data_IF_328547021403
#
_entry.id   IF_328547021403
#
_cell.length_a   1.000
_cell.length_b   1.000
_cell.length_c   1.000
_cell.angle_alpha   90.00
_cell.angle_beta   90.00
_cell.angle_gamma   90.00
#
_symmetry.space_group_name_H-M   'P 1'
#
loop_
_entity.id
_entity.type
_entity.pdbx_description
1 polymer ?
#
# COMPACT_ATOMS: atom_id res chain seq x y z
N UNK A 1 3.16 24.99 41.33
CA UNK A 1 2.74 23.80 41.76
C UNK A 1 4.10 23.24 40.78
N UNK A 2 4.88 21.67 41.70
CA UNK A 2 5.89 21.38 41.15
C UNK A 2 5.04 20.16 39.82
N UNK A 3 6.33 19.70 38.96
CA UNK A 3 6.47 19.26 37.94
C UNK A 3 5.70 17.84 38.39
N UNK A 4 6.07 16.82 39.40
CA UNK A 4 6.02 16.15 40.09
C UNK A 4 4.77 15.93 40.55
N UNK A 5 4.24 17.45 41.30
CA UNK A 5 2.33 17.08 41.60
C UNK A 5 1.85 17.28 41.12
N UNK A 6 1.55 17.72 40.00
CA UNK A 6 1.11 17.72 38.05
C UNK A 6 1.15 16.46 37.87
N UNK A 7 2.30 15.54 37.61
CA UNK A 7 2.20 13.82 37.08
C UNK A 7 1.74 13.13 38.05
N UNK A 8 1.57 13.50 39.45
CA UNK A 8 0.56 12.77 40.91
C UNK A 8 -0.89 12.96 40.34
N UNK A 9 -1.00 14.18 40.04
CA UNK A 9 -2.53 14.53 39.69
C UNK A 9 -2.96 13.71 38.76
N UNK A 10 -2.46 13.95 37.05
CA UNK A 10 -2.81 13.12 36.27
C UNK A 10 -3.28 11.70 36.33
N UNK A 11 -1.69 10.57 36.82
CA UNK A 11 -2.05 9.51 37.71
C UNK A 11 -2.92 9.23 38.44
N UNK A 12 -3.39 9.91 39.35
CA UNK A 12 -4.61 9.96 40.38
C UNK A 12 -5.97 9.84 39.64
N UNK A 13 -6.08 11.00 38.71
CA UNK A 13 -7.30 10.89 38.06
C UNK A 13 -7.94 9.25 37.00
N UNK A 14 -7.02 8.87 36.58
CA UNK A 14 -6.77 7.98 35.79
C UNK A 14 -7.91 6.72 36.95
N UNK A 15 -9.08 6.88 36.56
CA UNK A 15 -10.06 5.59 36.68
C UNK A 15 -9.98 4.58 36.02
N UNK A 16 -9.99 3.40 36.43
CA UNK A 16 -10.28 2.16 35.86
C UNK A 16 -12.12 1.76 35.21
N UNK A 17 -12.12 1.46 34.10
CA UNK A 17 -13.70 1.59 33.63
C UNK A 17 -14.59 0.40 34.46
N UNK A 18 -15.57 1.08 35.25
CA UNK A 18 -16.78 -0.22 35.84
C UNK A 18 -17.39 -0.46 34.84
N UNK A 19 -17.50 0.13 33.58
CA UNK A 19 -18.00 -1.14 32.48
C UNK A 19 -18.15 -2.27 31.80
N UNK A 20 -18.55 -2.99 31.47
CA UNK A 20 -18.66 -3.90 30.59
C UNK A 20 -17.77 -3.83 29.37
N UNK A 21 -17.29 -4.69 28.80
CA UNK A 21 -16.50 -3.65 27.84
C UNK A 21 -17.44 -5.11 26.83
N UNK A 22 -18.04 -4.82 25.44
CA UNK A 22 -18.96 -5.22 24.62
C UNK A 22 -18.04 -5.45 23.65
N UNK A 23 -17.75 -4.35 23.12
CA UNK A 23 -17.40 -4.22 21.65
C UNK A 23 -16.32 -3.66 21.41
N UNK A 24 -14.71 -3.88 21.28
CA UNK A 24 -13.54 -3.42 21.47
C UNK A 24 -12.96 -3.50 19.89
N UNK A 25 -12.31 -2.46 19.34
CA UNK A 25 -11.02 -2.44 18.38
C UNK A 25 -9.84 -2.90 19.42
N UNK A 26 -8.80 -3.33 18.08
CA UNK A 26 -7.50 -3.58 18.47
C UNK A 26 -6.56 -3.29 17.78
N UNK A 27 -5.34 -2.53 17.76
CA UNK A 27 -4.60 -2.31 16.73
C UNK A 27 -2.99 -2.02 17.25
N UNK A 28 -1.74 -2.05 16.32
CA UNK A 28 -0.73 -1.23 16.98
C UNK A 28 0.04 -0.38 16.81
N UNK A 29 0.78 0.38 17.40
CA UNK A 29 1.12 1.68 17.46
C UNK A 29 2.59 1.87 17.37
N UNK A 30 3.62 2.59 17.25
CA UNK A 30 4.83 2.37 17.29
C UNK A 30 5.05 3.48 18.08
N UNK A 31 6.54 3.61 19.26
CA UNK A 31 7.05 3.74 20.28
C UNK A 31 8.05 4.46 19.13
N UNK A 32 8.39 4.02 18.21
CA UNK A 32 9.25 4.99 17.04
C UNK A 32 9.26 4.59 16.00
N UNK A 33 8.66 5.01 15.05
CA UNK A 33 8.40 4.34 13.94
C UNK A 33 9.52 3.49 13.36
N UNK A 34 9.45 1.90 13.35
CA UNK A 34 10.08 1.31 12.14
C UNK A 34 11.04 0.78 13.72
N UNK A 35 10.87 0.87 15.40
CA UNK A 35 12.10 0.19 16.20
C UNK A 35 11.10 -0.57 17.07
N UNK A 36 9.68 0.10 18.45
CA UNK A 36 9.05 -0.92 18.61
C UNK A 36 7.75 -0.57 19.03
N UNK A 37 6.94 -1.50 18.62
CA UNK A 37 5.40 -1.61 18.67
C UNK A 37 4.99 -2.13 19.93
N UNK A 38 3.62 -1.47 20.28
CA UNK A 38 2.70 -1.94 21.34
C UNK A 38 1.29 -1.99 20.59
N UNK A 39 0.11 -2.17 21.33
CA UNK A 39 -1.07 -2.71 20.87
C UNK A 39 -1.74 -1.37 21.85
N UNK A 40 -3.01 -1.33 21.44
CA UNK A 40 -3.71 0.07 22.06
C UNK A 40 -5.24 -0.60 21.74
N UNK A 41 -5.94 -0.68 22.52
CA UNK A 41 -7.56 -1.28 23.04
C UNK A 41 -8.51 -0.41 23.33
N UNK A 42 -9.74 -0.16 22.34
CA UNK A 42 -10.07 1.19 22.27
C UNK A 42 -11.90 0.41 22.44
N UNK A 43 -12.75 1.02 23.33
CA UNK A 43 -14.15 0.81 23.44
C UNK A 43 -14.55 1.11 22.29
N UNK A 44 -15.36 0.80 21.23
CA UNK A 44 -15.69 1.07 20.26
C UNK A 44 -17.31 1.66 20.54
N UNK A 45 -18.09 1.26 21.27
CA UNK A 45 -19.19 1.79 21.66
C UNK A 45 -18.99 3.45 22.56
N UNK A 46 -18.14 3.25 23.21
CA UNK A 46 -17.62 4.58 23.71
C UNK A 46 -16.59 5.65 23.40
N UNK A 47 -15.94 5.14 22.21
CA UNK A 47 -14.85 5.81 21.39
C UNK A 47 -14.03 6.13 22.19
N UNK A 48 -13.48 5.32 22.97
CA UNK A 48 -12.25 5.47 24.63
C UNK A 48 -11.33 4.50 24.37
N UNK A 49 -10.39 5.12 24.83
CA UNK A 49 -8.99 4.01 25.00
C UNK A 49 -9.34 3.63 26.02
N UNK A 50 -9.14 2.02 26.27
CA UNK A 50 -9.40 1.05 27.21
C UNK A 50 -7.64 0.78 27.92
N UNK A 51 -7.42 0.42 27.22
CA UNK A 51 -5.57 0.32 27.59
C UNK A 51 -4.60 0.46 26.51
N UNK A 52 -3.57 0.42 27.12
CA UNK A 52 -2.18 0.66 26.15
C UNK A 52 -1.54 -0.69 26.51
N UNK A 53 -0.95 -1.67 25.52
CA UNK A 53 -0.21 -2.69 26.26
C UNK A 53 1.70 -2.58 25.81
N UNK A 54 2.16 -2.95 26.51
CA UNK A 54 3.80 -2.67 26.50
C UNK A 54 4.32 -2.77 24.79
N UNK A 55 3.78 -4.09 24.26
CA UNK A 55 3.95 -4.76 23.21
C UNK A 55 2.87 -5.35 22.16
N UNK A 56 3.31 -5.62 20.86
CA UNK A 56 2.33 -6.40 20.10
C UNK A 56 2.38 -7.61 20.11
N UNK A 57 2.74 -8.37 21.18
CA UNK A 57 2.74 -9.85 21.03
C UNK A 57 1.47 -10.21 21.08
N UNK A 58 1.21 -11.53 20.53
CA UNK A 58 0.12 -12.56 20.63
C UNK A 58 -0.22 -12.85 21.95
N UNK A 59 0.32 -13.01 22.40
CA UNK A 59 0.31 -13.50 24.03
C UNK A 59 -0.10 -12.41 25.06
N UNK A 60 0.58 -11.53 24.76
CA UNK A 60 -0.07 -10.39 25.68
C UNK A 60 -1.61 -10.08 25.23
N UNK A 61 -1.83 -9.90 24.27
CA UNK A 61 -3.24 -9.59 23.35
C UNK A 61 -4.11 -10.47 24.04
N UNK A 62 -3.64 -11.83 23.85
CA UNK A 62 -4.41 -13.13 24.33
C UNK A 62 -4.88 -13.04 25.65
N UNK A 63 -3.66 -12.83 26.93
CA UNK A 63 -3.73 -12.62 27.94
C UNK A 63 -4.70 -11.56 28.76
N UNK A 64 -4.52 -10.51 28.03
CA UNK A 64 -5.69 -9.33 28.25
C UNK A 64 -6.80 -10.06 27.61
N UNK A 65 -7.22 -10.07 26.45
CA UNK A 65 -8.57 -10.61 26.04
C UNK A 65 -9.15 -11.50 27.01
N UNK A 66 -8.58 -12.64 27.67
CA UNK A 66 -8.64 -13.71 28.47
C UNK A 66 -9.63 -12.99 29.31
N UNK A 67 -9.12 -12.10 30.23
CA UNK A 67 -9.80 -11.41 31.76
C UNK A 67 -10.91 -10.31 30.94
N UNK A 68 -11.33 -10.50 29.99
CA UNK A 68 -12.84 -9.70 29.51
C UNK A 68 -13.71 -10.42 28.82
N UNK A 69 -14.27 -11.48 29.75
CA UNK A 69 -14.59 -12.15 28.88
C UNK A 69 -16.59 -11.91 28.12
N UNK A 70 -16.77 -10.86 28.80
CA UNK A 70 -17.44 -10.45 28.24
C UNK A 70 -17.86 -9.31 27.11
N UNK A 71 -16.64 -9.44 26.58
CA UNK A 71 -16.10 -9.10 25.03
C UNK A 71 -16.95 -9.79 23.91
N UNK A 72 -17.73 -8.98 22.96
CA UNK A 72 -18.77 -9.85 21.93
C UNK A 72 -18.32 -9.93 20.43
N UNK A 73 -17.57 -8.84 20.22
CA UNK A 73 -17.02 -8.00 19.00
C UNK A 73 -15.69 -7.61 19.24
N UNK A 74 -14.71 -8.35 18.06
CA UNK A 74 -13.18 -7.32 18.20
C UNK A 74 -13.15 -6.78 17.20
N UNK A 75 -12.86 -5.53 16.31
CA UNK A 75 -12.68 -5.17 15.52
C UNK A 75 -10.81 -5.17 15.35
N UNK A 76 -10.49 -5.23 14.91
CA UNK A 76 -8.92 -5.80 14.48
C UNK A 76 -8.14 -5.67 12.94
N UNK A 77 -7.53 -5.13 12.57
CA UNK A 77 -6.50 -5.37 11.75
C UNK A 77 -6.08 -6.83 11.58
N UNK A 78 -5.71 -7.19 10.36
CA UNK A 78 -5.40 -8.72 9.60
C UNK A 78 -3.56 -9.06 9.61
N UNK A 79 -3.06 -8.19 10.18
CA UNK A 79 -1.64 -8.07 10.35
C UNK A 79 -1.43 -9.00 12.32
N UNK A 80 -0.41 -9.24 12.77
CA UNK A 80 0.40 -9.24 13.92
C UNK A 80 -0.39 -10.10 14.80
N UNK A 81 -1.03 -11.18 14.14
CA UNK A 81 -1.47 -12.34 15.43
C UNK A 81 -2.67 -11.98 16.45
N UNK A 82 -3.49 -10.75 16.23
CA UNK A 82 -4.20 -10.51 17.45
C UNK A 82 -5.06 -11.41 16.84
N UNK A 83 -5.53 -12.09 15.38
CA UNK A 83 -7.03 -13.13 15.18
C UNK A 83 -6.87 -14.34 16.03
N UNK A 84 -5.28 -14.64 15.65
CA UNK A 84 -5.37 -15.81 16.37
C UNK A 84 -5.26 -16.03 18.03
N UNK A 85 -4.96 -15.03 18.89
CA UNK A 85 -4.73 -14.27 19.91
C UNK A 85 -6.15 -14.54 20.45
N UNK A 86 -7.18 -13.56 19.68
CA UNK A 86 -8.72 -13.50 19.87
C UNK A 86 -9.70 -14.40 19.81
N UNK A 87 -9.27 -15.51 18.87
CA UNK A 87 -9.97 -16.57 19.33
C UNK A 87 -9.58 -17.79 20.08
N UNK A 88 -8.17 -17.84 20.18
CA UNK A 88 -7.88 -18.59 21.43
C UNK A 88 -8.45 -18.15 22.69
N UNK A 89 -8.56 -16.38 23.01
CA UNK A 89 -9.06 -16.14 24.25
C UNK A 89 -10.57 -16.40 24.37
N UNK A 90 -11.08 -15.79 23.23
CA UNK A 90 -12.77 -15.52 23.42
C UNK A 90 -13.35 -15.94 21.83
N UNK A 91 -13.35 -17.52 21.80
CA UNK A 91 -13.80 -18.17 21.09
C UNK A 91 -15.19 -18.12 20.55
N UNK A 92 -16.15 -17.38 21.64
CA UNK A 92 -17.29 -16.77 21.32
C UNK A 92 -17.63 -15.04 20.76
N UNK A 93 -16.56 -14.49 20.56
CA UNK A 93 -16.55 -13.35 20.46
C UNK A 93 -16.39 -13.16 18.56
N UNK A 94 -17.14 -12.28 17.93
CA UNK A 94 -17.31 -12.26 16.54
C UNK A 94 -16.31 -11.17 16.16
N UNK A 95 -15.15 -11.86 15.36
CA UNK A 95 -13.96 -10.75 14.96
C UNK A 95 -14.64 -10.28 13.70
N UNK A 96 -14.02 -9.02 13.65
CA UNK A 96 -14.58 -8.16 12.32
C UNK A 96 -13.04 -7.38 11.87
N UNK A 97 -13.30 -7.91 11.04
CA UNK A 97 -11.49 -7.29 9.44
C UNK A 97 -11.51 -6.05 9.45
N UNK A 98 -10.60 -5.14 9.64
CA UNK A 98 -10.64 -3.76 9.01
C UNK A 98 -10.91 -3.14 7.53
N UNK A 99 -12.07 -2.68 7.76
CA UNK A 99 -12.29 -2.67 5.96
C UNK A 99 -11.14 -1.77 4.91
N UNK A 100 -10.24 -0.83 5.83
CA UNK A 100 -9.11 0.15 5.06
C UNK A 100 -8.55 -1.29 4.73
N UNK A 101 -7.67 -2.15 5.41
CA UNK A 101 -6.83 -3.14 5.30
C UNK A 101 -7.68 -3.85 3.81
N UNK A 102 -8.54 -4.06 4.11
CA UNK A 102 -9.50 -4.94 3.32
C UNK A 102 -9.40 -4.51 1.39
N UNK A 103 -9.57 -2.75 1.43
CA UNK A 103 -9.54 -2.35 0.35
C UNK A 103 -8.21 -1.94 0.07
N UNK A 104 -7.48 -2.22 1.00
CA UNK A 104 -5.98 -1.15 0.30
C UNK A 104 -5.46 -2.93 -0.29
N UNK A 105 -5.32 -3.86 0.43
CA UNK A 105 -5.30 -5.13 -0.27
C UNK A 105 -5.69 -5.08 -1.40
N UNK A 106 -6.93 -5.13 -1.50
CA UNK A 106 -7.88 -5.52 -3.27
C UNK A 106 -6.78 -4.50 -3.61
N UNK A 107 -6.73 -3.42 -3.69
CA UNK A 107 -6.18 -2.41 -4.71
C UNK A 107 -4.79 -2.57 -4.79
N UNK A 108 -4.01 -2.88 -3.91
CA UNK A 108 -2.66 -3.88 -3.64
C UNK A 108 -2.40 -5.07 -4.12
N UNK A 109 -3.69 -5.67 -4.66
CA UNK A 109 -3.42 -7.63 -5.28
C UNK A 109 -3.86 -6.76 -6.85
N UNK A 110 -4.72 -5.94 -7.34
CA UNK A 110 -4.20 -5.46 -8.91
C UNK A 110 -3.39 -4.90 -8.99
N UNK A 111 -2.89 -3.72 -8.38
CA UNK A 111 -1.34 -3.92 -8.71
C UNK A 111 -0.39 -4.49 -8.80
N UNK A 112 -0.60 -5.90 -8.03
CA UNK A 112 0.15 -7.18 -8.41
C UNK A 112 -0.30 -7.73 -9.66
N UNK A 113 -1.15 -7.80 -10.15
CA UNK A 113 -2.15 -8.37 -11.31
C UNK A 113 -1.29 -7.67 -12.08
N UNK A 114 -1.19 -6.35 -12.31
CA UNK A 114 -0.72 -5.36 -13.25
C UNK A 114 1.09 -5.89 -13.86
N UNK A 115 1.30 -5.87 -12.05
CA UNK A 115 2.61 -6.12 -12.45
C UNK A 115 3.13 -7.48 -12.93
N UNK A 116 2.58 -9.02 -12.81
CA UNK A 116 2.54 -9.50 -13.05
C UNK A 116 2.20 -9.99 -15.28
N UNK A 117 1.07 -8.77 -15.45
CA UNK A 117 1.26 -8.77 -17.03
C UNK A 117 1.74 -7.85 -17.75
N UNK A 118 2.87 -6.90 -16.79
CA UNK A 118 3.74 -6.34 -17.53
C UNK A 118 4.53 -6.86 -18.75
N UNK A 119 4.48 -7.94 -18.97
CA UNK A 119 5.09 -8.36 -20.12
C UNK A 119 4.27 -8.30 -21.12
N UNK A 120 3.39 -8.95 -20.89
CA UNK A 120 2.18 -8.98 -22.19
C UNK A 120 1.56 -7.61 -22.25
N UNK A 121 1.36 -6.62 -21.60
CA UNK A 121 1.03 -5.09 -21.27
C UNK A 121 2.41 -4.76 -22.77
N UNK A 122 3.64 -4.95 -22.05
CA UNK A 122 4.65 -4.72 -23.10
C UNK A 122 4.38 -4.80 -24.44
N UNK A 123 4.12 -6.39 -24.49
CA UNK A 123 3.50 -6.97 -25.78
C UNK A 123 2.95 -5.92 -26.87
N UNK A 124 1.48 -6.03 -26.09
CA UNK A 124 0.30 -5.16 -26.77
C UNK A 124 0.49 -3.60 -26.79
N UNK A 125 1.04 -3.00 -26.25
CA UNK A 125 1.92 -1.80 -26.21
C UNK A 125 2.65 -1.65 -27.35
N UNK A 126 4.16 -2.69 -27.48
CA UNK A 126 4.98 -1.96 -28.03
C UNK A 126 5.39 -2.70 -29.35
N UNK A 127 4.09 -3.41 -29.80
CA UNK A 127 4.29 -3.11 -31.28
C UNK A 127 4.73 -2.03 -32.14
N UNK A 128 5.33 -1.26 -31.14
CA UNK A 128 6.00 0.34 -31.43
C UNK A 128 7.38 0.13 -30.65
N UNK A 129 8.17 -0.48 -31.48
CA UNK A 129 9.71 -0.75 -31.09
C UNK A 129 10.80 -0.03 -30.36
N UNK A 130 10.82 0.07 -28.93
CA UNK A 130 11.86 1.15 -28.60
C UNK A 130 12.90 1.06 -29.04
N UNK A 131 13.65 2.03 -30.00
CA UNK A 131 15.02 2.52 -30.74
C UNK A 131 15.66 2.88 -29.03
N UNK A 132 16.88 2.43 -28.76
CA UNK A 132 17.62 2.49 -27.77
C UNK A 132 18.47 3.45 -27.69
N UNK A 133 18.63 4.08 -29.25
CA UNK A 133 18.82 5.77 -29.47
C UNK A 133 18.34 6.34 -29.00
N UNK A 134 16.95 6.82 -28.29
CA UNK A 134 16.53 7.35 -27.77
C UNK A 134 16.16 7.83 -26.36
N UNK A 135 16.93 6.77 -25.77
CA UNK A 135 17.08 6.60 -24.49
C UNK A 135 18.45 7.48 -23.44
N UNK A 136 17.48 8.60 -22.58
CA UNK A 136 18.76 9.21 -21.97
C UNK A 136 20.02 8.24 -21.18
N UNK A 137 21.08 8.71 -20.85
CA UNK A 137 22.44 8.19 -20.06
C UNK A 137 21.99 7.08 -19.09
N UNK A 138 20.92 7.94 -18.04
CA UNK A 138 20.40 7.51 -17.19
C UNK A 138 19.03 6.23 -17.12
N UNK A 139 18.53 6.36 -18.30
CA UNK A 139 17.55 5.49 -18.65
C UNK A 139 17.81 4.28 -19.50
N UNK A 140 19.31 4.37 -20.37
CA UNK A 140 20.49 3.35 -20.83
C UNK A 140 20.82 2.28 -19.81
N UNK A 141 21.56 3.07 -18.56
CA UNK A 141 21.47 2.28 -17.85
C UNK A 141 20.80 1.32 -16.67
N UNK A 142 19.67 1.81 -16.83
CA UNK A 142 18.36 1.46 -16.16
C UNK A 142 17.86 -0.32 -17.08
N UNK A 143 17.70 0.43 -18.64
CA UNK A 143 17.38 -0.72 -19.90
C UNK A 143 18.41 -2.24 -19.88
N UNK A 144 20.01 -1.57 -19.96
CA UNK A 144 20.87 -2.51 -19.73
C UNK A 144 20.79 -3.45 -18.72
N UNK A 145 20.44 -2.75 -17.37
CA UNK A 145 20.13 -3.01 -16.23
C UNK A 145 18.97 -4.40 -16.20
N UNK A 146 17.95 -3.86 -16.95
CA UNK A 146 16.68 -4.91 -17.63
C UNK A 146 17.02 -6.17 -18.44
N UNK A 147 18.10 -6.03 -19.14
CA UNK A 147 18.00 -7.01 -20.33
C UNK A 147 18.53 -8.21 -19.41
N UNK A 148 20.10 -7.46 -18.67
CA UNK A 148 21.16 -8.61 -17.55
C UNK A 148 20.01 -9.07 -16.54
N UNK A 149 19.01 -8.91 -16.44
CA UNK A 149 17.76 -9.05 -15.23
C UNK A 149 16.72 -10.00 -16.30
N UNK A 150 16.87 -9.93 -17.35
CA UNK A 150 15.59 -10.96 -18.21
C UNK A 150 16.43 -11.95 -18.78
N UNK A 151 17.84 -11.60 -18.76
CA UNK A 151 18.75 -13.11 -19.57
C UNK A 151 18.76 -13.90 -18.04
N UNK A 152 19.08 -13.40 -17.34
CA UNK A 152 18.91 -14.12 -15.82
C UNK A 152 17.92 -14.70 -15.33
N UNK A 153 16.76 -14.70 -15.78
CA UNK A 153 15.55 -14.70 -15.08
C UNK A 153 15.33 -16.17 -16.40
N UNK A 154 15.96 -15.87 -17.79
CA UNK A 154 15.34 -16.46 -19.10
C UNK A 154 16.50 -18.14 -18.55
N UNK A 155 17.16 -17.57 -18.35
CA UNK A 155 18.35 -18.99 -18.01
C UNK A 155 17.64 -19.58 -16.42
N UNK A 156 17.08 -19.23 -15.47
CA UNK A 156 16.69 -19.31 -14.50
C UNK A 156 15.37 -20.63 -15.11
N UNK A 157 14.86 -20.00 -15.79
CA UNK A 157 13.16 -20.82 -16.11
C UNK A 157 13.78 -21.77 -17.45
N UNK A 158 14.57 -21.43 -18.05
CA UNK A 158 15.27 -22.46 -18.90
C UNK A 158 15.53 -24.01 -18.10
N UNK A 159 16.47 -23.59 -17.28
CA UNK A 159 17.10 -24.36 -16.39
C UNK A 159 16.09 -25.52 -15.51
N UNK A 160 14.94 -24.41 -15.35
CA UNK A 160 13.79 -24.98 -14.20
C UNK A 160 12.88 -25.90 -15.04
N UNK A 161 12.49 -25.60 -15.99
CA UNK A 161 11.61 -26.41 -17.21
C UNK A 161 12.80 -27.81 -17.58
N UNK A 162 13.65 -27.25 -17.46
CA UNK A 162 14.73 -28.60 -17.52
C UNK A 162 14.52 -29.51 -16.87
N UNK A 163 13.69 -29.54 -15.54
CA UNK A 163 13.51 -30.55 -14.12
C UNK A 163 14.72 -30.59 -13.33
N UNK A 164 15.72 -29.03 -13.60
CA UNK A 164 17.03 -29.05 -12.31
C UNK A 164 15.97 -28.48 -10.74
N UNK A 165 16.79 -29.51 -9.83
CA UNK A 165 16.13 -29.07 -8.38
C UNK A 165 17.00 -27.58 -8.38
N UNK A 166 15.81 -27.09 -7.32
CA UNK A 166 16.24 -25.49 -7.34
C UNK A 166 17.46 -25.35 -6.04
N UNK A 167 18.43 -26.13 -5.74
CA UNK A 167 19.18 -26.22 -4.94
C UNK A 167 20.60 -26.48 -6.32
N UNK A 168 20.88 -26.87 -7.50
CA UNK A 168 21.65 -26.80 -8.74
C UNK A 168 21.01 -25.78 -9.41
N UNK A 169 20.04 -25.03 -9.47
CA UNK A 169 19.79 -23.49 -10.35
C UNK A 169 20.69 -22.29 -9.51
N UNK A 170 20.58 -22.85 -7.62
CA UNK A 170 21.36 -21.66 -7.15
C UNK A 170 22.69 -21.51 -7.16
N UNK A 171 23.06 -23.17 -7.48
CA UNK A 171 25.01 -23.62 -7.78
C UNK A 171 25.30 -22.82 -8.84
N UNK A 172 24.61 -23.47 -10.07
CA UNK A 172 24.83 -22.93 -11.61
C UNK A 172 24.92 -21.38 -11.83
N UNK A 173 23.28 -20.84 -11.48
CA UNK A 173 23.40 -19.34 -11.68
C UNK A 173 24.07 -18.51 -10.97
N UNK A 174 24.92 -18.97 -9.62
CA UNK A 174 25.20 -17.95 -8.20
C UNK A 174 24.25 -16.97 -7.72
N UNK A 175 22.57 -17.63 -7.99
CA UNK A 175 21.56 -16.48 -7.51
C UNK A 175 21.04 -16.83 -6.19
N UNK A 176 20.92 -16.50 -5.41
CA UNK A 176 20.31 -16.45 -4.16
C UNK A 176 18.90 -17.19 -4.23
N UNK A 177 18.76 -18.59 -3.04
CA UNK A 177 17.35 -19.79 -3.61
C UNK A 177 16.02 -18.70 -3.43
N UNK A 178 16.82 -17.77 -2.76
CA UNK A 178 15.00 -16.31 -2.67
C UNK A 178 14.98 -16.27 -4.42
N UNK A 179 15.78 -15.44 -5.09
CA UNK A 179 15.55 -14.83 -6.16
C UNK A 179 15.33 -16.15 -6.96
N UNK A 180 15.50 -17.77 -6.89
CA UNK A 180 15.01 -18.65 -8.06
C UNK A 180 14.00 -18.55 -7.43
N UNK A 181 13.13 -19.29 -6.42
CA UNK A 181 11.98 -19.08 -6.21
C UNK A 181 11.28 -18.22 -6.50
N UNK A 182 11.26 -17.12 -6.77
CA UNK A 182 10.47 -15.51 -6.66
C UNK A 182 10.67 -15.61 -8.62
N UNK A 183 11.64 -15.93 -9.79
CA UNK A 183 11.57 -16.34 -11.09
C UNK A 183 10.57 -17.39 -11.37
N UNK A 184 10.87 -18.76 -10.89
CA UNK A 184 10.22 -19.72 -11.11
C UNK A 184 8.88 -19.32 -10.90
N UNK A 185 8.21 -18.90 -9.64
CA UNK A 185 6.80 -18.23 -9.44
C UNK A 185 6.19 -17.20 -10.51
N UNK A 186 7.02 -16.86 -10.98
CA UNK A 186 6.66 -15.38 -11.86
C UNK A 186 6.61 -14.05 -10.55
N UNK A 187 7.16 -14.12 -9.38
CA UNK A 187 7.02 -12.74 -8.71
C UNK A 187 8.50 -11.97 -8.73
N UNK A 188 9.40 -12.49 -9.20
CA UNK A 188 10.33 -10.91 -9.42
C UNK A 188 9.54 -9.98 -10.07
N UNK A 189 9.21 -8.86 -9.27
CA UNK A 189 8.69 -7.86 -9.90
C UNK A 189 9.78 -6.61 -9.83
N UNK A 190 9.71 -5.77 -10.93
CA UNK A 190 10.01 -5.14 -11.45
C UNK A 190 10.14 -3.25 -10.83
N UNK A 191 10.62 -2.83 -9.89
CA UNK A 191 10.01 -1.84 -9.29
C UNK A 191 11.53 -0.46 -10.03
N UNK A 192 10.57 -0.24 -11.18
CA UNK A 192 11.09 1.34 -11.08
C UNK A 192 10.25 2.29 -10.09
N UNK A 193 11.38 2.86 -9.63
CA UNK A 193 11.68 3.62 -8.59
C UNK A 193 11.84 4.59 -9.24
N UNK A 194 10.74 5.84 -9.90
CA UNK A 194 11.01 7.20 -9.97
C UNK A 194 11.39 7.75 -8.76
N UNK A 195 12.26 8.33 -8.39
CA UNK A 195 12.41 9.71 -7.22
C UNK A 195 11.78 10.62 -7.52
N UNK A 196 10.41 10.84 -6.17
CA UNK A 196 9.94 12.50 -6.46
C UNK A 196 11.29 13.53 -6.30
N UNK A 197 10.89 14.13 -7.52
CA UNK A 197 11.57 15.59 -7.83
C UNK A 197 10.90 16.64 -6.87
N UNK A 198 11.93 17.51 -6.30
CA UNK A 198 11.56 18.65 -5.82
C UNK A 198 11.09 19.61 -7.18
N UNK A 199 11.29 19.53 -8.49
CA UNK A 199 10.53 19.91 -9.70
C UNK A 199 8.87 19.61 -9.24
N UNK A 200 8.42 18.54 -9.08
CA UNK A 200 7.41 17.77 -8.88
C UNK A 200 6.00 18.96 -9.01
N UNK A 201 5.85 19.77 -8.00
CA UNK A 201 5.59 20.89 -7.54
C UNK A 201 5.34 21.77 -8.35
N UNK A 202 6.27 22.45 -9.24
CA UNK A 202 6.68 23.26 -10.46
C UNK A 202 5.75 23.12 -11.52
N UNK A 203 5.76 21.54 -11.51
CA UNK A 203 5.85 21.40 -13.26
C UNK A 203 4.54 22.08 -13.67
N UNK A 204 3.45 22.58 -13.54
CA UNK A 204 2.27 23.22 -13.85
C UNK A 204 2.86 24.31 -14.28
N UNK A 205 3.36 25.08 -13.30
CA UNK A 205 3.79 26.61 -13.92
C UNK A 205 4.65 26.10 -15.22
N UNK A 206 5.96 25.60 -15.29
CA UNK A 206 6.79 25.45 -15.92
C UNK A 206 6.24 24.90 -17.65
N UNK A 207 4.69 24.19 -17.25
CA UNK A 207 4.28 23.59 -18.62
C UNK A 207 3.31 25.14 -19.50
N UNK A 208 2.89 25.72 -18.53
CA UNK A 208 2.00 27.16 -18.85
C UNK A 208 3.55 27.89 -19.73
N UNK A 209 4.85 28.23 -18.50
CA UNK A 209 5.80 28.88 -19.06
C UNK A 209 6.00 28.26 -20.81
N UNK A 210 6.34 27.13 -21.11
CA UNK A 210 6.96 26.75 -21.97
C UNK A 210 5.37 26.38 -23.28
N UNK A 211 4.37 26.76 -22.77
CA UNK A 211 3.23 27.01 -23.90
C UNK A 211 3.31 27.79 -24.19
N UNK A 212 3.60 29.18 -23.39
CA UNK A 212 4.03 30.55 -23.36
C UNK A 212 4.99 30.66 -24.37
N UNK A 213 5.40 30.24 -25.22
CA UNK A 213 6.88 29.86 -26.06
C UNK A 213 8.73 30.39 -25.39
N UNK A 214 8.53 30.05 -24.20
CA UNK A 214 9.79 30.06 -23.05
C UNK A 214 10.45 29.11 -23.28
N UNK A 215 11.36 28.66 -24.31
CA UNK A 215 12.00 27.45 -24.57
C UNK A 215 13.44 27.42 -23.90
N UNK A 216 13.85 28.61 -23.19
CA UNK A 216 15.15 28.43 -22.63
C UNK A 216 15.43 27.94 -21.28
N UNK A 217 15.94 27.14 -21.09
CA UNK A 217 15.97 26.07 -19.56
C UNK A 217 16.72 27.55 -18.37
N UNK A 218 17.75 27.70 -18.86
CA UNK A 218 18.34 29.08 -18.19
C UNK A 218 17.21 30.00 -17.90
N UNK A 219 16.51 30.68 -18.61
CA UNK A 219 15.40 31.35 -18.24
C UNK A 219 14.57 30.87 -17.73
N UNK A 220 13.67 30.12 -17.75
CA UNK A 220 13.18 29.05 -16.67
C UNK A 220 13.29 28.93 -15.51
N UNK A 221 15.00 28.54 -15.57
CA UNK A 221 15.30 28.20 -14.03
C UNK A 221 14.99 29.40 -13.32
N UNK A 222 15.68 30.87 -13.89
CA UNK A 222 15.63 32.47 -13.21
C UNK A 222 14.40 32.64 -12.59
N UNK A 223 13.54 32.36 -13.51
CA UNK A 223 12.02 32.97 -13.20
C UNK A 223 11.46 32.03 -12.22
N UNK A 224 12.02 30.58 -12.33
CA UNK A 224 11.32 29.22 -11.17
C UNK A 224 11.86 30.15 -9.87
N UNK A 225 13.37 30.39 -10.00
CA UNK A 225 14.14 30.73 -8.93
C UNK A 225 13.77 31.87 -8.13
N UNK A 226 12.73 33.12 -8.62
CA UNK A 226 12.76 34.11 -8.32
C UNK A 226 10.92 33.70 -7.82
N UNK A 227 10.11 32.61 -8.03
CA UNK A 227 9.09 32.12 -7.29
C UNK A 227 8.90 31.05 -6.24
N UNK A 228 10.39 31.25 -5.78
CA UNK A 228 11.03 30.29 -4.51
C UNK A 228 11.12 28.88 -4.69
N UNK A 229 11.80 28.38 -6.17
CA UNK A 229 12.49 27.33 -6.28
C UNK A 229 13.87 26.99 -5.87
N UNK A 230 14.55 26.49 -4.75
CA UNK A 230 15.65 25.92 -4.39
C UNK A 230 16.33 24.99 -5.34
N UNK A 231 15.92 24.76 -6.26
CA UNK A 231 16.94 23.81 -7.02
C UNK A 231 18.12 24.31 -8.26
N UNK A 232 19.02 23.23 -8.32
CA UNK A 232 19.72 23.19 -9.34
C UNK A 232 19.13 24.00 -10.82
N UNK A 233 20.08 24.66 -11.61
CA UNK A 233 19.80 25.17 -13.09
C UNK A 233 19.80 23.72 -13.87
N UNK A 234 20.44 22.93 -13.49
CA UNK A 234 20.66 21.68 -14.33
C UNK A 234 19.24 20.63 -14.21
N UNK A 235 18.75 20.51 -12.90
CA UNK A 235 17.20 19.94 -13.42
C UNK A 235 16.24 20.91 -14.05
N UNK A 236 16.53 22.35 -14.36
CA UNK A 236 15.50 22.60 -15.18
C UNK A 236 16.39 22.42 -16.54
N UNK A 237 17.35 22.55 -16.64
CA UNK A 237 17.70 22.17 -18.27
C UNK A 237 17.83 20.82 -18.71
N UNK A 238 17.90 19.70 -17.76
CA UNK A 238 17.47 18.41 -18.26
C UNK A 238 15.80 18.05 -18.35
N UNK A 239 14.69 19.18 -17.71
CA UNK A 239 13.35 18.98 -17.68
C UNK A 239 13.03 19.66 -19.22
N UNK A 240 13.61 21.18 -19.46
CA UNK A 240 13.60 21.84 -20.97
C UNK A 240 13.94 21.20 -21.87
N UNK A 241 15.31 20.06 -22.40
CA UNK A 241 16.06 19.31 -22.97
C UNK A 241 14.64 18.32 -22.84
N UNK A 242 14.17 17.43 -22.34
CA UNK A 242 13.16 16.50 -22.18
C UNK A 242 12.18 16.76 -22.64
N UNK A 243 11.85 18.07 -22.66
CA UNK A 243 10.53 18.80 -23.57
C UNK A 243 10.61 19.22 -24.60
N UNK A 244 11.85 19.59 -25.06
CA UNK A 244 11.75 19.37 -26.65
C UNK A 244 12.12 18.43 -27.58
N UNK A 245 12.59 17.23 -26.40
CA UNK A 245 12.91 15.74 -27.21
C UNK A 245 11.36 15.21 -27.20
N UNK A 246 10.32 15.47 -26.50
CA UNK A 246 9.22 15.17 -26.07
C UNK A 246 8.11 15.71 -27.76
N UNK A 247 8.71 16.92 -27.67
CA UNK A 247 7.91 18.08 -28.95
C UNK A 247 8.58 17.31 -30.02
N UNK A 248 9.83 17.39 -29.90
CA UNK A 248 10.82 16.78 -31.23
C UNK A 248 9.64 14.99 -31.40
N UNK A 249 9.27 14.74 -30.50
CA UNK A 249 9.05 13.31 -30.10
C UNK A 249 7.12 12.76 -30.66
N UNK A 250 6.44 13.94 -30.64
CA UNK A 250 4.80 14.11 -30.53
C UNK A 250 4.64 13.78 -32.29
N UNK A 251 6.07 14.21 -33.20
CA UNK A 251 6.11 13.54 -34.52
C UNK A 251 6.11 11.83 -34.38
N UNK A 252 6.71 11.57 -33.35
CA UNK A 252 6.88 9.81 -33.23
C UNK A 252 6.44 9.13 -31.80
N UNK A 253 5.33 9.66 -30.95
CA UNK A 253 4.71 9.88 -30.26
C UNK A 253 4.06 8.66 -29.55
N UNK A 254 4.60 7.42 -30.09
CA UNK A 254 3.98 5.65 -29.49
C UNK A 254 4.63 4.78 -28.58
N UNK A 255 5.87 5.33 -27.73
CA UNK A 255 6.84 4.83 -27.34
C UNK A 255 7.39 5.09 -25.92
N UNK A 256 6.47 4.99 -24.86
CA UNK A 256 7.13 4.68 -23.93
C UNK A 256 5.60 4.28 -22.42
N UNK A 257 6.12 2.70 -22.43
CA UNK A 257 5.12 2.01 -21.81
C UNK A 257 5.05 2.65 -20.17
N UNK A 258 3.61 2.78 -20.16
CA UNK A 258 3.46 3.21 -18.74
C UNK A 258 4.02 2.76 -17.56
N UNK A 259 4.34 3.26 -16.27
CA UNK A 259 4.77 1.98 -15.20
C UNK A 259 3.58 1.23 -14.86
N UNK A 260 3.80 -0.25 -14.12
CA UNK A 260 2.58 -0.84 -13.59
C UNK A 260 1.63 0.08 -12.41
N UNK A 261 1.83 0.74 -11.95
CA UNK A 261 1.57 1.83 -10.81
C UNK A 261 0.50 2.18 -11.54
N UNK A 262 1.12 3.47 -12.59
CA UNK A 262 0.25 4.19 -13.61
C UNK A 262 -0.35 3.26 -14.14
N UNK A 263 -0.83 2.07 -14.59
CA UNK A 263 -1.36 1.10 -15.16
C UNK A 263 -2.52 1.82 -14.66
N UNK A 264 -2.14 0.69 -13.37
CA UNK A 264 -3.43 -0.03 -12.22
C UNK A 264 -3.69 1.29 -12.22
N UNK A 265 -3.72 2.68 -11.58
CA UNK A 265 -3.95 4.21 -12.02
C UNK A 265 -4.98 4.47 -12.95
N UNK A 266 -4.71 4.03 -14.31
CA UNK A 266 -5.19 4.22 -15.34
C UNK A 266 -6.48 3.40 -15.29
N UNK A 267 -6.27 2.45 -15.62
CA UNK A 267 -7.28 1.72 -15.50
C UNK A 267 -8.43 1.24 -13.88
N UNK A 268 -8.23 2.43 -12.82
CA UNK A 268 -8.56 2.57 -11.66
C UNK A 268 -9.65 3.25 -11.78
N UNK A 269 -8.99 4.39 -12.65
CA UNK A 269 -9.81 6.15 -12.55
C UNK A 269 -10.89 5.98 -13.47
N UNK A 270 -11.73 7.04 -13.41
CA UNK A 270 -13.54 7.26 -14.00
C UNK A 270 -12.44 7.54 -15.33
N UNK A 271 -12.94 6.94 -16.82
CA UNK A 271 -12.66 7.41 -18.26
C UNK A 271 -12.63 8.75 -18.12
N UNK A 272 -13.64 9.52 -17.48
CA UNK A 272 -14.07 11.02 -17.82
C UNK A 272 -12.40 12.07 -16.96
N UNK A 273 -10.95 11.31 -16.38
CA UNK A 273 -10.26 12.03 -16.10
C UNK A 273 -9.31 11.71 -17.22
N UNK A 274 -9.36 10.64 -17.83
CA UNK A 274 -8.37 10.17 -18.72
C UNK A 274 -7.86 11.14 -20.16
N UNK A 275 -6.95 11.42 -20.70
CA UNK A 275 -6.35 12.07 -21.69
C UNK A 275 -6.30 11.25 -22.75
N UNK A 276 -6.48 11.87 -23.94
CA UNK A 276 -7.07 10.79 -25.19
C UNK A 276 -5.66 9.64 -25.45
N UNK A 277 -4.61 10.21 -25.24
CA UNK A 277 -3.26 9.53 -25.14
C UNK A 277 -3.68 7.69 -24.25
N UNK A 278 -3.65 8.23 -23.06
CA UNK A 278 -4.00 7.39 -21.69
C UNK A 278 -5.66 6.67 -22.15
N UNK A 279 -6.48 7.11 -22.77
CA UNK A 279 -7.53 6.39 -23.21
C UNK A 279 -7.32 5.61 -24.26
N UNK A 280 -6.36 5.66 -25.25
CA UNK A 280 -6.19 4.54 -26.07
C UNK A 280 -5.18 3.47 -25.51
N UNK A 281 -4.34 4.02 -24.61
CA UNK A 281 -3.07 2.80 -23.64
C UNK A 281 -3.94 2.14 -23.04
N UNK A 282 -5.32 2.57 -22.45
CA UNK A 282 -6.24 1.23 -21.27
C UNK A 282 -6.62 0.52 -22.33
N UNK A 283 -7.64 1.46 -23.86
CA UNK A 283 -7.93 0.19 -24.73
C UNK A 283 -7.19 -0.78 -24.92
N UNK A 284 -5.76 -0.19 -25.08
CA UNK A 284 -5.39 -1.22 -26.19
C UNK A 284 -5.14 -2.09 -24.89
N UNK A 285 -5.05 -2.19 -23.63
CA UNK A 285 -4.62 -3.23 -22.62
C UNK A 285 -5.77 -3.73 -22.49
N UNK A 286 -6.86 -3.07 -22.61
CA UNK A 286 -8.09 -3.99 -21.54
C UNK A 286 -8.41 -5.13 -23.22
N UNK A 287 -7.76 -4.92 -24.49
CA UNK A 287 -7.91 -5.76 -25.52
C UNK A 287 -7.50 -6.96 -25.59
N UNK A 288 -5.79 -6.47 -25.41
CA UNK A 288 -4.77 -7.28 -25.42
C UNK A 288 -4.60 -8.13 -23.83
N UNK A 289 -5.02 -7.78 -23.13
CA UNK A 289 -4.90 -8.41 -22.08
C UNK A 289 -5.81 -8.62 -20.59
N UNK A 290 -7.34 -9.78 -21.36
CA UNK A 290 -8.42 -9.68 -20.67
C UNK A 290 -8.50 -10.25 -19.33
N UNK A 291 -7.18 -11.11 -18.84
CA UNK A 291 -7.16 -11.83 -17.77
C UNK A 291 -7.20 -10.37 -17.28
N UNK A 292 -6.50 -9.00 -17.13
CA UNK A 292 -6.36 -7.71 -16.60
C UNK A 292 -7.61 -6.97 -15.89
N UNK A 293 -8.97 -7.32 -16.83
CA UNK A 293 -9.83 -6.79 -17.24
C UNK A 293 -10.65 -7.69 -16.19
N UNK A 294 -10.56 -8.87 -16.36
CA UNK A 294 -11.11 -9.89 -15.34
C UNK A 294 -10.81 -9.11 -14.03
N UNK A 295 -9.35 -9.28 -13.55
CA UNK A 295 -9.30 -9.14 -12.38
C UNK A 295 -9.57 -7.58 -11.94
N UNK A 296 -9.50 -6.80 -12.53
CA UNK A 296 -9.82 -5.50 -12.45
C UNK A 296 -11.60 -5.27 -11.60
N UNK A 297 -12.49 -6.08 -12.41
CA UNK A 297 -13.43 -6.49 -12.61
C UNK A 297 -13.97 -7.10 -11.05
N UNK A 298 -13.05 -8.09 -10.44
CA UNK A 298 -13.64 -8.70 -9.52
C UNK A 298 -12.80 -7.81 -8.12
N UNK A 299 -11.88 -7.18 -8.25
CA UNK A 299 -11.46 -5.76 -7.45
C UNK A 299 -12.55 -5.16 -7.26
N UNK A 300 -13.33 -4.24 -8.12
CA UNK A 300 -14.26 -3.43 -7.94
C UNK A 300 -15.74 -4.40 -7.69
N UNK A 301 -15.58 -5.29 -8.00
CA UNK A 301 -16.89 -5.85 -6.91
C UNK A 301 -16.74 -6.54 -5.95
N UNK A 302 -15.82 -6.33 -5.30
CA UNK A 302 -15.18 -6.70 -4.16
C UNK A 302 -15.23 -5.33 -3.21
N UNK A 303 -14.97 -3.96 -3.83
CA UNK A 303 -15.07 -2.87 -3.26
C UNK A 303 -16.68 -2.83 -3.13
N UNK A 304 -17.36 -2.91 -4.07
CA UNK A 304 -18.66 -3.00 -3.77
C UNK A 304 -19.36 -3.29 -2.86
N UNK A 305 -19.16 -4.28 -2.96
CA UNK A 305 -19.43 -5.65 -1.87
C UNK A 305 -19.59 -4.69 -0.58
N UNK A 306 -17.84 -4.62 -0.15
CA UNK A 306 -18.11 -3.90 1.18
C UNK A 306 -19.11 -2.49 1.22
N UNK A 307 -19.47 -1.65 0.49
CA UNK A 307 -19.58 -0.39 0.10
C UNK A 307 -21.24 -0.48 0.19
N UNK A 308 -21.93 -1.89 -0.34
CA UNK A 308 -22.92 -2.07 -0.34
C UNK A 308 -23.68 -3.13 0.99
N UNK A 309 -22.71 -3.52 1.57
CA UNK A 309 -22.67 -3.94 2.80
C UNK A 309 -23.54 -5.91 2.26
N UNK A 310 -23.31 -6.44 0.83
CA UNK A 310 -23.63 -7.25 0.24
C UNK A 310 -22.96 -8.62 0.42
N UNK A 311 -23.19 -9.02 1.67
CA UNK A 311 -22.39 -10.56 2.13
C UNK A 311 -22.74 -11.37 0.81
N UNK A 312 -24.08 -11.70 0.53
CA UNK A 312 -24.21 -12.97 -0.12
C UNK A 312 -23.63 -13.40 -1.06
N UNK A 313 -22.81 -12.38 -1.75
CA UNK A 313 -22.30 -12.69 -3.08
C UNK A 313 -20.45 -13.35 -2.64
N UNK A 314 -20.17 -12.61 -1.43
CA UNK A 314 -19.18 -13.31 -1.05
C UNK A 314 -18.52 -14.20 -1.12
N UNK A 315 -19.24 -15.79 -1.23
CA UNK A 315 -18.87 -17.20 -1.79
C UNK A 315 -18.46 -17.19 -3.32
N UNK A 316 -19.18 -16.66 -4.19
CA UNK A 316 -19.14 -16.45 -5.61
C UNK A 316 -18.18 -15.79 -5.88
N UNK A 317 -17.84 -14.40 -5.54
CA UNK A 317 -16.49 -13.59 -5.43
C UNK A 317 -15.59 -14.46 -5.25
N UNK A 318 -15.08 -14.83 -3.97
CA UNK A 318 -13.97 -16.01 -3.69
C UNK A 318 -13.76 -16.99 -4.91
N UNK A 319 -15.03 -17.61 -5.45
CA UNK A 319 -14.82 -18.77 -6.53
C UNK A 319 -14.12 -18.13 -7.87
N UNK A 320 -14.73 -17.42 -8.26
CA UNK A 320 -14.35 -16.46 -9.49
C UNK A 320 -12.67 -15.91 -9.58
N UNK A 321 -12.50 -14.97 -8.04
CA UNK A 321 -11.19 -14.56 -7.68
C UNK A 321 -10.31 -15.43 -7.51
N UNK A 322 -10.38 -16.53 -7.21
CA UNK A 322 -9.47 -17.89 -7.05
C UNK A 322 -8.74 -18.30 -8.36
N UNK A 323 -9.76 -18.65 -9.30
CA UNK A 323 -8.96 -18.65 -10.62
C UNK A 323 -8.70 -17.67 -11.68
N UNK A 324 -8.50 -16.15 -11.11
CA UNK A 324 -8.25 -14.84 -11.57
C UNK A 324 -6.60 -14.89 -11.10
N UNK A 325 -5.95 -13.51 -11.85
CA UNK A 325 -4.68 -12.93 -11.37
C UNK A 325 -4.83 -12.52 -9.99
N UNK A 326 -6.19 -12.16 -8.88
CA UNK A 326 -5.61 -11.93 -7.82
C UNK A 326 -6.13 -13.25 -7.08
N UNK A 327 -6.21 -14.48 -7.14
CA UNK A 327 -5.93 -15.39 -6.19
C UNK A 327 -5.31 -15.48 -5.02
N UNK A 328 -4.29 -15.02 -4.72
CA UNK A 328 -3.76 -14.89 -3.69
C UNK A 328 -4.28 -14.06 -2.63
N UNK A 329 -5.38 -12.96 -3.41
CA UNK A 329 -6.02 -12.36 -2.17
C UNK A 329 -7.09 -12.99 -1.83
N UNK A 330 -7.63 -13.48 -3.02
CA UNK A 330 -8.64 -14.63 -2.36
C UNK A 330 -8.66 -15.65 -1.09
N UNK A 331 -6.98 -16.47 -1.78
CA UNK A 331 -6.47 -17.04 -0.57
C UNK A 331 -6.69 -16.50 1.15
N UNK A 332 -6.13 -15.10 0.55
CA UNK A 332 -6.27 -14.46 2.03
C UNK A 332 -6.88 -13.92 2.15
N UNK A 333 -8.17 -13.71 1.83
CA UNK A 333 -9.88 -13.45 2.28
C UNK A 333 -10.51 -14.72 2.93
N UNK A 334 -10.38 -15.98 2.41
CA UNK A 334 -10.93 -17.48 3.04
C UNK A 334 -10.16 -17.48 4.02
N UNK A 335 -8.69 -17.12 4.37
CA UNK A 335 -8.11 -17.48 5.94
C UNK A 335 -8.80 -16.78 6.54
N UNK A 336 -9.64 -15.84 6.64
CA UNK A 336 -9.94 -15.00 7.41
C UNK A 336 -11.89 -14.99 6.89
N UNK A 337 -11.90 -15.85 6.31
CA UNK A 337 -13.52 -15.36 5.77
C UNK A 337 -14.51 -14.81 7.11
N UNK A 338 -14.58 -15.63 7.81
CA UNK A 338 -15.82 -15.26 8.91
C UNK A 338 -15.58 -13.67 9.01
N UNK A 339 -14.28 -13.20 9.53
CA UNK A 339 -13.97 -11.91 9.54
C UNK A 339 -14.00 -10.78 9.02
N UNK A 340 -13.99 -11.50 7.76
CA UNK A 340 -14.33 -10.57 6.35
C UNK A 340 -16.13 -10.27 6.08
N UNK A 341 -16.56 -11.65 6.20
CA UNK A 341 -17.95 -11.57 6.34
C UNK A 341 -18.52 -10.14 7.66
N UNK A 342 -17.90 -10.46 8.37
CA UNK A 342 -18.38 -9.56 9.62
C UNK A 342 -17.89 -8.02 9.34
N UNK A 343 -17.22 -8.16 8.70
CA UNK A 343 -16.59 -6.62 7.97
C UNK A 343 -17.16 -6.18 7.38
N UNK A 344 -18.38 -6.89 6.33
CA UNK A 344 -19.38 -6.56 5.24
C UNK A 344 -20.37 -6.16 6.16
N UNK A 345 -20.83 -6.98 6.78
CA UNK A 345 -22.11 -6.67 7.57
C UNK A 345 -22.14 -5.51 9.36
N UNK A 346 -21.18 -5.53 9.66
CA UNK A 346 -21.55 -4.98 11.12
C UNK A 346 -21.00 -3.28 10.74
N UNK A 347 -21.85 -3.03 11.90
CA UNK A 347 -21.41 -1.44 11.94
C UNK A 347 -19.97 -1.01 12.40
N UNK A 348 -19.30 -2.04 12.81
CA UNK A 348 -18.09 -1.59 13.74
C UNK A 348 -17.24 -1.57 12.49
N UNK A 349 -15.90 -1.07 12.98
CA UNK A 349 -15.04 -1.20 12.19
C UNK A 349 -13.46 -0.55 13.20
N UNK A 350 -12.34 -0.89 12.51
CA UNK A 350 -11.23 -0.49 13.56
C UNK A 350 -11.19 1.06 13.15
N UNK A 351 -11.50 1.66 12.02
CA UNK A 351 -11.70 3.40 11.84
C UNK A 351 -11.54 4.25 13.27
N UNK A 352 -12.16 3.48 14.65
CA UNK A 352 -12.16 4.66 15.81
C UNK A 352 -11.24 4.45 16.47
N UNK A 353 -10.59 3.01 16.32
CA UNK A 353 -9.19 2.65 17.22
C UNK A 353 -7.69 3.63 16.37
N UNK A 354 -7.95 3.84 15.08
CA UNK A 354 -7.10 4.77 14.23
C UNK A 354 -7.11 6.14 14.52
N UNK A 355 -8.53 6.17 14.64
CA UNK A 355 -8.72 8.09 15.33
C UNK A 355 -8.07 8.13 16.98
N UNK A 356 -8.13 7.26 17.62
CA UNK A 356 -7.63 7.12 19.18
C UNK A 356 -6.11 7.23 18.69
N UNK A 357 -5.21 6.42 17.54
CA UNK A 357 -4.08 5.98 17.54
C UNK A 357 -3.35 7.63 17.27
N UNK A 358 -4.34 8.21 16.29
CA UNK A 358 -4.13 9.51 15.63
C UNK A 358 -3.71 10.64 17.09
N UNK A 359 -4.72 10.43 17.85
CA UNK A 359 -4.81 11.35 19.18
C UNK A 359 -4.01 10.73 20.36
N UNK A 360 -3.45 9.58 20.16
CA UNK A 360 -2.18 8.94 21.41
C UNK A 360 -0.65 9.65 20.39
N UNK A 361 -0.69 9.46 18.97
CA UNK A 361 0.49 10.19 18.49
C UNK A 361 0.57 11.67 18.68
N UNK A 362 -0.25 12.70 18.72
CA UNK A 362 -0.57 14.29 19.09
C UNK A 362 0.26 13.94 20.42
N UNK A 363 -0.94 13.82 21.83
CA UNK A 363 -0.48 13.61 22.93
C UNK A 363 1.09 12.80 23.20
N UNK A 364 1.68 12.22 22.54
CA UNK A 364 3.26 11.96 22.38
C UNK A 364 3.81 12.82 21.98
N UNK A 365 3.53 13.50 20.88
CA UNK A 365 4.47 14.76 20.45
C UNK A 365 4.16 15.88 21.38
N UNK A 366 2.80 16.45 22.11
CA UNK A 366 3.23 17.43 22.56
C UNK A 366 4.15 16.75 23.64
N UNK A 367 4.56 15.89 24.23
CA UNK A 367 5.27 15.26 25.36
C UNK A 367 7.02 14.66 24.83
N UNK A 368 7.12 15.35 23.75
CA UNK A 368 8.67 15.10 23.03
C UNK A 368 9.17 13.48 22.68
N UNK A 369 8.05 12.99 22.70
CA UNK A 369 8.23 11.34 22.86
C UNK A 369 8.69 11.08 23.85
N UNK A 370 8.91 11.59 25.40
CA UNK A 370 9.78 11.45 26.51
C UNK A 370 8.56 10.95 27.58
N UNK A 371 7.36 10.81 27.34
CA UNK A 371 6.36 9.87 28.02
C UNK A 371 6.22 8.29 28.57
N UNK A 372 6.47 7.85 29.57
CA UNK A 372 6.16 6.22 29.68
C UNK A 372 4.32 5.70 29.27
N UNK A 373 4.62 4.80 29.51
CA UNK A 373 3.21 3.98 29.00
C UNK A 373 2.10 4.48 29.76
N UNK A 374 3.03 4.24 31.65
CA UNK A 374 1.79 4.60 32.59
C UNK A 374 1.16 6.16 32.32
N UNK A 375 2.31 7.44 31.75
CA UNK A 375 1.81 8.69 32.02
C UNK A 375 0.49 8.92 30.41
N UNK A 376 1.16 7.89 29.43
CA UNK A 376 0.51 8.07 28.55
C UNK A 376 -0.69 7.80 28.44
N UNK A 377 -1.27 6.43 29.00
CA UNK A 377 -2.53 5.82 29.70
C UNK A 377 -2.57 6.82 30.83
N UNK A 378 -2.47 7.27 31.68
CA UNK A 378 -3.13 8.59 32.34
C UNK A 378 -3.78 9.50 31.16
N UNK A 379 -2.29 10.14 30.91
CA UNK A 379 -3.75 11.23 30.00
C UNK A 379 -4.63 11.16 28.59
N UNK A 380 -4.60 9.97 28.24
CA UNK A 380 -5.61 9.56 26.80
C UNK A 380 -6.96 9.05 27.76
N UNK A 381 -6.49 8.41 28.75
CA UNK A 381 -8.18 7.81 29.81
C UNK A 381 -8.60 8.35 30.80
N UNK A 382 -7.68 9.11 31.72
CA UNK A 382 -7.45 9.79 32.80
C UNK A 382 -8.14 11.36 32.61
N UNK A 383 -8.23 11.87 31.40
CA UNK A 383 -8.56 13.15 30.85
C UNK A 383 -10.11 12.90 30.49
N UNK A 384 -10.95 13.35 31.21
CA UNK A 384 -12.16 13.09 31.40
C UNK A 384 -12.79 14.50 32.38
#
# INVERSE_FOLDING_TARGET
>A
MSKDTLLRVVRRRSRPLADPLKVIGIDDWAWRRNHRYASIICNLERRRIVTLLLDREPATAQAWLAAHPTIAIIARDRGGGYGEAAAKALPHAVQVADRWHLMENASRSFLDAVRKSMRQIRTVIGATTIDPKLLTAAERLQYEGYLRREEANAAILALSKNGIPIKQIVRQTGHSRKLVRQVIRGERNDVFRTRQSSLDQHLPWLDDQWAAGCRNGTELWRRLTARGFRGSLRVISEWATRRRRAEKADAQNLQRIPSARTIARLMTIGRDLLTKAETITVAAIEAGVPNLVEAREIIAEFHLMIRRKAEAGLTLWIDRARASLVSSFASGVVKDEAAVRAAITSPWSNGQTEGQITRLKLVRRQMYGRGKIDLLQARLIGAE
#
